data_IF_542026697348
#
_entry.id   IF_542026697348
#
_cell.length_a   1.000
_cell.length_b   1.000
_cell.length_c   1.000
_cell.angle_alpha   90.00
_cell.angle_beta   90.00
_cell.angle_gamma   90.00
#
_symmetry.space_group_name_H-M   'P 1'
#
loop_
_entity.id
_entity.type
_entity.pdbx_description
1 polymer ?
#
# COMPACT_ATOMS: atom_id res chain seq x y z
N UNK A 1 1.17 -23.42 -10.73
CA UNK A 1 1.50 -24.18 -9.63
C UNK A 1 1.33 -23.38 -8.48
N UNK A 2 0.56 -24.20 -7.50
CA UNK A 2 0.30 -23.07 -5.69
C UNK A 2 1.40 -23.36 -5.05
N UNK A 3 2.05 -22.09 -4.70
CA UNK A 3 3.21 -22.57 -3.31
C UNK A 3 2.50 -21.85 -2.33
N UNK A 4 3.02 -22.97 -1.24
CA UNK A 4 2.72 -22.32 0.12
C UNK A 4 3.71 -22.10 1.02
N UNK A 5 3.35 -20.77 1.69
CA UNK A 5 4.48 -19.96 2.83
C UNK A 5 4.34 -20.65 3.93
N UNK A 6 4.86 -20.51 4.98
CA UNK A 6 4.27 -20.92 6.39
C UNK A 6 4.34 -19.02 6.44
N UNK A 7 3.32 -18.82 8.17
CA UNK A 7 2.96 -17.14 8.37
C UNK A 7 4.43 -16.73 8.87
N UNK A 8 5.55 -17.74 9.62
CA UNK A 8 6.56 -16.92 10.26
C UNK A 8 7.21 -16.39 8.95
N UNK A 9 7.54 -17.51 7.72
CA UNK A 9 8.12 -17.11 6.42
C UNK A 9 7.69 -15.79 5.67
N UNK A 10 6.27 -16.02 5.64
CA UNK A 10 5.34 -14.62 5.11
C UNK A 10 6.21 -13.38 5.93
N UNK A 11 6.06 -13.14 7.30
CA UNK A 11 6.44 -12.08 8.20
C UNK A 11 8.31 -12.05 8.01
N UNK A 12 9.05 -12.74 7.65
CA UNK A 12 10.42 -12.73 6.95
C UNK A 12 10.17 -11.86 5.54
N UNK A 13 9.44 -12.34 4.69
CA UNK A 13 9.21 -11.71 3.26
C UNK A 13 9.23 -10.38 3.61
N UNK A 14 8.10 -10.10 4.42
CA UNK A 14 7.89 -8.65 4.71
C UNK A 14 8.81 -8.01 5.02
N UNK A 15 9.78 -8.17 6.02
CA UNK A 15 11.01 -7.80 7.22
C UNK A 15 11.71 -7.36 5.78
N UNK A 16 12.19 -8.26 4.29
CA UNK A 16 13.21 -8.28 3.45
C UNK A 16 12.37 -7.28 2.52
N UNK A 17 11.33 -7.29 2.27
CA UNK A 17 10.64 -5.79 1.26
C UNK A 17 10.98 -4.75 1.75
N UNK A 18 10.49 -4.73 3.05
CA UNK A 18 10.87 -2.99 3.72
C UNK A 18 12.05 -2.95 3.87
N UNK A 19 13.10 -3.73 4.09
CA UNK A 19 14.58 -3.15 3.81
C UNK A 19 15.15 -3.22 2.49
N UNK A 20 14.72 -3.65 1.09
CA UNK A 20 14.72 -3.65 0.18
C UNK A 20 14.12 -1.97 -0.28
N UNK A 21 13.21 -1.15 0.76
CA UNK A 21 12.36 0.17 0.52
C UNK A 21 11.67 0.07 -0.36
N UNK A 22 10.58 -1.30 -1.02
CA UNK A 22 9.44 -1.12 -1.37
C UNK A 22 8.22 -1.01 0.39
N UNK A 23 7.36 -0.12 -0.62
CA UNK A 23 5.92 0.27 0.42
C UNK A 23 5.32 -1.32 1.00
N UNK A 24 5.04 -1.71 1.75
CA UNK A 24 4.21 -3.51 1.85
C UNK A 24 3.20 -2.95 2.29
N UNK A 25 1.82 -2.92 2.32
CA UNK A 25 0.48 -2.10 2.73
C UNK A 25 -0.06 -3.76 2.93
N UNK A 26 -0.61 -3.78 4.48
CA UNK A 26 -0.86 -4.88 4.64
C UNK A 26 -2.33 -4.60 5.95
N UNK A 27 -3.23 -5.95 6.25
CA UNK A 27 -3.81 -5.78 7.34
C UNK A 27 -2.73 -5.19 8.83
N UNK A 28 -3.28 -4.06 9.16
CA UNK A 28 -2.84 -3.76 10.70
C UNK A 28 -3.90 -3.60 11.87
N UNK A 29 -3.29 -3.44 12.88
CA UNK A 29 -4.10 -3.21 13.94
C UNK A 29 -3.95 -1.60 14.02
N UNK A 30 -5.12 -1.13 13.94
CA UNK A 30 -5.19 0.10 14.62
C UNK A 30 -6.22 0.69 15.25
N UNK A 31 -6.42 0.48 16.63
CA UNK A 31 -7.01 0.69 17.99
C UNK A 31 -8.00 -0.53 17.87
N UNK A 32 -8.87 -0.79 17.91
CA UNK A 32 -9.72 -1.79 18.02
C UNK A 32 -10.49 -2.75 16.46
N UNK A 33 -9.90 -1.99 15.57
CA UNK A 33 -10.23 -2.02 14.20
C UNK A 33 -8.40 -2.75 13.53
N UNK A 34 -9.00 -3.71 12.46
CA UNK A 34 -8.06 -3.39 10.99
C UNK A 34 -8.09 -2.87 10.18
N UNK A 35 -7.20 -2.30 9.73
CA UNK A 35 -7.10 -1.97 8.64
C UNK A 35 -5.99 -1.94 7.90
N UNK A 36 -5.97 -1.76 6.07
CA UNK A 36 -5.03 -1.85 5.20
C UNK A 36 -4.20 -0.55 5.48
N UNK A 37 -3.01 -0.33 6.04
CA UNK A 37 -1.74 0.16 6.28
C UNK A 37 -0.29 -0.23 6.04
N UNK A 38 0.42 1.13 5.81
CA UNK A 38 2.24 0.51 5.72
C UNK A 38 2.29 -0.18 6.40
N UNK A 39 3.34 -1.32 6.53
CA UNK A 39 3.84 -2.21 7.27
C UNK A 39 5.04 -1.78 7.69
N UNK A 40 5.96 -1.45 8.94
CA UNK A 40 7.53 -1.10 9.15
C UNK A 40 7.89 -2.26 9.44
N UNK A 41 7.74 -3.45 10.20
CA UNK A 41 7.31 -4.80 9.34
C UNK A 41 6.53 -6.20 9.81
N UNK A 42 7.64 -6.98 9.57
CA UNK A 42 6.04 -8.40 9.23
C UNK A 42 5.49 -8.38 10.70
N UNK A 43 5.82 -8.50 11.62
CA UNK A 43 5.57 -8.36 13.64
C UNK A 43 4.16 -7.67 12.83
N UNK A 44 4.09 -6.55 12.41
CA UNK A 44 2.71 -5.75 12.50
C UNK A 44 1.41 -6.12 11.87
N UNK A 45 1.23 -7.54 10.72
CA UNK A 45 1.02 -7.90 9.79
C UNK A 45 -0.48 -8.95 11.09
N UNK A 46 -1.99 -8.67 10.82
CA UNK A 46 -2.78 -9.05 11.33
C UNK A 46 -3.27 -10.24 10.21
N UNK A 47 -3.12 -11.25 10.80
CA UNK A 47 -3.98 -12.23 10.24
C UNK A 47 -5.41 -12.71 10.56
N UNK A 48 -6.32 -13.55 10.17
CA UNK A 48 -7.60 -13.96 10.65
C UNK A 48 -8.58 -12.86 11.08
N UNK A 49 -8.58 -11.80 10.45
CA UNK A 49 -9.85 -10.43 10.85
C UNK A 49 -9.73 -10.10 9.62
N UNK A 50 -10.85 -9.63 9.13
CA UNK A 50 -11.59 -8.81 8.26
C UNK A 50 -11.46 -7.26 8.27
N UNK A 51 -10.02 -6.71 7.49
CA UNK A 51 -10.00 -4.97 7.64
C UNK A 51 -11.53 -4.62 7.04
N UNK A 52 -11.47 -3.53 7.83
CA UNK A 52 -12.82 -2.70 8.05
C UNK A 52 -13.18 -1.28 6.91
N UNK A 53 -12.17 -1.58 5.84
CA UNK A 53 -11.84 -0.76 4.72
C UNK A 53 -11.34 -1.85 3.47
N UNK A 54 -11.78 -1.75 2.05
CA UNK A 54 -11.20 -1.94 1.30
C UNK A 54 -9.68 -1.50 0.86
N UNK A 55 -8.73 -2.79 0.43
CA UNK A 55 -7.62 -2.79 0.33
C UNK A 55 -7.61 -1.98 -1.46
N UNK A 56 -8.77 -1.42 -1.95
CA UNK A 56 -8.72 -0.68 -3.35
C UNK A 56 -8.36 0.74 -3.35
N UNK A 57 -7.99 1.12 -1.84
CA UNK A 57 -7.85 2.53 -1.24
C UNK A 57 -6.23 2.78 -1.57
N UNK A 58 -5.65 1.46 -1.79
CA UNK A 58 -4.07 1.57 -2.21
C UNK A 58 -3.47 1.78 -3.23
N UNK A 59 -4.17 1.28 -4.65
CA UNK A 59 -4.40 1.83 -5.77
C UNK A 59 -5.28 2.67 -6.30
N UNK A 60 -6.23 3.18 -5.62
CA UNK A 60 -7.48 3.52 -6.25
C UNK A 60 -7.59 5.09 -4.63
N UNK A 61 -6.94 5.55 -4.12
CA UNK A 61 -7.38 6.46 -2.99
C UNK A 61 -8.05 7.69 -3.16
N UNK A 62 -8.47 7.97 -2.13
CA UNK A 62 -9.84 9.01 -2.05
C UNK A 62 -9.41 10.04 -2.60
N UNK A 63 -8.05 10.75 -2.12
CA UNK A 63 -7.04 11.54 -2.29
C UNK A 63 -6.26 11.69 -3.08
N UNK A 64 -5.26 11.81 -3.07
CA UNK A 64 -4.27 11.91 -3.97
C UNK A 64 -3.39 13.24 -4.52
N UNK A 65 -2.57 13.96 -3.86
CA UNK A 65 -1.87 14.71 -4.58
C UNK A 65 -1.45 14.99 -5.80
N UNK A 66 -1.83 16.31 -5.93
CA UNK A 66 -1.37 16.16 -8.09
C UNK A 66 -0.86 16.87 -8.10
N UNK A 67 0.26 18.00 -7.17
CA UNK A 67 1.21 19.22 -7.00
C UNK A 67 0.73 19.92 -6.04
N UNK A 68 2.53 19.98 -5.50
CA UNK A 68 2.87 20.93 -3.99
C UNK A 68 2.93 22.37 -3.97
N UNK A 69 3.16 23.04 -3.79
CA UNK A 69 3.66 24.48 -3.59
C UNK A 69 4.36 25.09 -2.48
N UNK A 70 5.51 25.36 -2.22
CA UNK A 70 5.88 26.69 -1.39
C UNK A 70 6.24 27.55 -1.45
N UNK A 71 6.05 28.68 -0.33
CA UNK A 71 5.83 29.90 -0.76
C UNK A 71 6.62 30.77 0.39
N UNK A 72 7.97 31.16 -0.35
CA UNK A 72 8.87 31.72 0.49
C UNK A 72 9.65 32.91 -0.10
N UNK A 73 9.72 34.19 1.48
CA UNK A 73 10.16 35.24 0.88
C UNK A 73 9.85 36.31 -0.71
N UNK A 74 8.26 35.89 -0.61
CA UNK A 74 7.56 36.31 -2.05
C UNK A 74 7.68 35.37 -3.58
N UNK A 75 8.11 34.59 -2.76
CA UNK A 75 8.68 33.56 -4.28
C UNK A 75 7.46 32.34 -3.56
N UNK A 76 6.97 31.92 -4.83
CA UNK A 76 6.01 30.72 -4.78
C UNK A 76 6.89 29.85 -5.80
N UNK A 77 7.13 28.26 -5.36
CA UNK A 77 7.48 26.72 -6.29
C UNK A 77 6.36 26.10 -6.44
N UNK A 78 6.45 25.72 -7.51
CA UNK A 78 5.41 24.56 -7.54
C UNK A 78 5.87 23.63 -8.09
N UNK A 79 5.81 22.22 -7.65
CA UNK A 79 6.38 21.09 -7.74
C UNK A 79 5.12 20.13 -8.48
N UNK A 80 5.87 19.07 -9.36
CA UNK A 80 4.73 18.66 -9.45
C UNK A 80 4.68 16.99 -8.94
N UNK A 81 4.18 16.19 -8.47
CA UNK A 81 4.44 14.67 -8.30
C UNK A 81 5.27 14.15 -9.00
N UNK A 82 6.19 13.52 -8.87
CA UNK A 82 7.85 12.52 -9.65
C UNK A 82 6.94 11.26 -9.33
N UNK A 83 6.62 10.52 -10.20
CA UNK A 83 6.55 9.49 -10.02
C UNK A 83 7.27 8.54 -10.06
N UNK A 84 8.24 8.68 -10.32
CA UNK A 84 10.01 7.94 -10.42
C UNK A 84 10.30 8.14 -9.06
N UNK A 85 9.98 9.17 -8.35
CA UNK A 85 10.48 8.77 -7.30
C UNK A 85 9.33 7.95 -5.79
N UNK A 86 8.28 7.16 -6.55
CA UNK A 86 7.42 6.30 -5.78
C UNK A 86 8.15 5.33 -5.45
N UNK A 87 7.83 4.71 -4.29
CA UNK A 87 8.45 3.70 -4.03
C UNK A 87 7.21 2.49 -4.72
N UNK A 88 7.95 1.37 -4.92
CA UNK A 88 6.93 0.12 -5.29
C UNK A 88 6.28 -0.48 -4.08
N UNK A 89 4.70 -0.65 -4.43
CA UNK A 89 3.82 -1.26 -3.32
C UNK A 89 3.82 -2.46 -3.56
N UNK A 90 3.74 -3.29 -2.39
CA UNK A 90 3.24 -4.62 -2.40
C UNK A 90 2.18 -4.64 -1.54
N UNK A 91 1.01 -5.29 -2.30
CA UNK A 91 -0.19 -5.47 -0.71
C UNK A 91 -0.66 -6.97 -0.56
N UNK A 92 -0.42 -6.71 0.40
CA UNK A 92 -0.90 -8.15 1.38
C UNK A 92 -1.71 -8.07 1.83
N UNK A 93 -2.69 -9.89 1.22
CA UNK A 93 -3.70 -9.90 2.35
C UNK A 93 -4.95 -9.61 1.68
N UNK A 94 -4.93 -8.80 0.23
CA UNK A 94 -6.26 -8.23 -0.08
C UNK A 94 -7.54 -9.51 -0.42
N UNK A 95 -8.75 -9.33 -0.05
CA UNK A 95 -9.69 -10.19 -0.62
C UNK A 95 -10.19 -10.08 -2.10
N UNK A 96 -10.49 -11.77 -2.23
CA UNK A 96 -10.45 -11.75 -4.21
C UNK A 96 -10.68 -10.93 -5.04
N UNK A 97 -12.20 -10.49 -4.10
CA UNK A 97 -12.48 -9.19 -4.90
C UNK A 97 -11.84 -7.51 -5.02
N UNK A 98 -11.26 -7.38 -4.16
CA UNK A 98 -10.21 -6.46 -4.50
C UNK A 98 -9.22 -6.78 -5.31
N UNK A 99 -8.28 -7.84 -5.33
CA UNK A 99 -7.33 -7.81 -6.08
C UNK A 99 -7.87 -8.35 -7.36
N UNK A 100 -8.96 -8.83 -7.82
CA UNK A 100 -9.61 -8.29 -9.52
C UNK A 100 -9.83 -6.90 -10.05
N UNK A 101 -9.84 -5.96 -8.64
CA UNK A 101 -10.29 -4.40 -9.42
C UNK A 101 -9.55 -3.92 -10.45
N UNK A 102 -7.70 -3.90 -9.99
CA UNK A 102 -7.03 -3.15 -10.77
C UNK A 102 -6.82 -4.19 -12.21
N UNK A 103 -7.50 -5.02 -12.37
CA UNK A 103 -7.47 -5.61 -13.91
C UNK A 103 -8.76 -4.71 -14.67
N UNK A 104 -10.39 -4.27 -13.75
CA UNK A 104 -10.71 -3.88 -14.43
C UNK A 104 -10.37 -2.25 -14.98
N UNK A 105 -9.11 -1.77 -14.18
CA UNK A 105 -8.80 -0.48 -13.99
C UNK A 105 -8.16 -0.48 -15.05
N UNK A 106 -7.34 -1.24 -14.89
CA UNK A 106 -6.63 -1.55 -16.78
C UNK A 106 -7.15 -1.45 -17.43
N UNK A 107 -8.44 -2.23 -17.96
CA UNK A 107 -9.08 -2.26 -19.28
C UNK A 107 -9.82 -0.83 -19.16
N UNK A 108 -9.82 0.09 -18.57
CA UNK A 108 -10.30 1.05 -18.33
C UNK A 108 -9.20 2.36 -19.03
N UNK A 109 -8.36 2.43 -18.36
CA UNK A 109 -6.90 3.07 -18.80
C UNK A 109 -5.95 2.86 -19.47
N UNK A 110 -5.73 1.31 -20.12
CA UNK A 110 -5.06 1.13 -21.46
C UNK A 110 -5.46 1.61 -22.30
#
# INVERSE_FOLDING_TARGET
MAKIITEQNLRVLIDALVEEGARVVGPRSAGDMTLYEPLGSGAELVLGTLPRRSAKETFFPLCEEILSYEKKEGKMTVADVDLSRLPSTVLMGALPCDAAAPGILDAVFS
#
